data_IF_258114035773
#
_entry.id   IF_258114035773
#
_cell.length_a   1.000
_cell.length_b   1.000
_cell.length_c   1.000
_cell.angle_alpha   90.00
_cell.angle_beta   90.00
_cell.angle_gamma   90.00
#
_symmetry.space_group_name_H-M   'P 1'
#
loop_
_entity.id
_entity.type
_entity.pdbx_description
1 polymer ?
#
# COMPACT_ATOMS: atom_id res chain seq x y z
N UNK A 1 -36.37 4.43 -16.40
CA UNK A 1 -35.88 3.57 -15.54
C UNK A 1 -34.77 2.85 -16.24
N UNK A 2 -32.98 2.65 -15.93
CA UNK A 2 -32.34 2.37 -16.90
C UNK A 2 -33.54 0.34 -16.95
N UNK A 3 -32.68 0.22 -18.05
CA UNK A 3 -33.27 -1.47 -18.53
C UNK A 3 -32.34 -2.38 -17.97
N UNK A 4 -30.99 -2.09 -17.83
CA UNK A 4 -30.71 -3.39 -17.27
C UNK A 4 -29.33 -3.05 -16.49
N UNK A 5 -29.15 -2.99 -14.98
CA UNK A 5 -28.05 -3.33 -13.84
C UNK A 5 -26.49 -3.54 -14.57
N UNK A 6 -27.37 -4.72 -15.07
CA UNK A 6 -25.65 -5.51 -15.16
C UNK A 6 -24.73 -5.05 -15.96
N UNK A 7 -25.58 -3.76 -17.31
CA UNK A 7 -24.75 -2.98 -18.44
C UNK A 7 -23.79 -1.86 -17.75
N UNK A 8 -25.12 -1.30 -16.58
CA UNK A 8 -24.29 0.24 -15.52
C UNK A 8 -23.15 -0.60 -14.95
N UNK A 9 -23.17 -1.88 -14.29
CA UNK A 9 -21.78 -2.50 -13.78
C UNK A 9 -20.70 -2.68 -14.37
N UNK A 10 -21.21 -3.02 -15.93
CA UNK A 10 -19.96 -2.91 -16.55
C UNK A 10 -19.07 -1.77 -16.82
N UNK A 11 -20.42 -1.07 -17.11
CA UNK A 11 -19.65 -0.10 -17.58
C UNK A 11 -18.78 1.04 -16.64
N UNK A 12 -19.76 1.09 -15.53
CA UNK A 12 -18.77 1.67 -14.54
C UNK A 12 -17.76 0.99 -13.82
N UNK A 13 -17.31 -0.61 -13.49
CA UNK A 13 -15.96 -1.21 -13.69
C UNK A 13 -14.96 -0.84 -14.31
N UNK A 14 -15.08 -0.56 -15.78
CA UNK A 14 -14.34 -0.12 -16.91
C UNK A 14 -13.17 0.78 -16.42
N UNK A 15 -11.79 0.89 -16.62
CA UNK A 15 -10.61 1.51 -16.43
C UNK A 15 -11.04 3.12 -16.86
N UNK A 16 -11.20 3.06 -17.77
CA UNK A 16 -11.65 4.45 -18.29
C UNK A 16 -12.77 5.21 -17.41
N UNK A 17 -13.49 4.66 -16.68
CA UNK A 17 -14.50 5.12 -16.04
C UNK A 17 -13.56 5.15 -14.64
N UNK A 18 -13.00 4.41 -14.35
CA UNK A 18 -12.41 4.72 -12.60
C UNK A 18 -11.27 5.71 -13.07
N UNK A 19 -10.57 5.65 -13.87
CA UNK A 19 -9.88 6.75 -14.41
C UNK A 19 -10.16 7.83 -14.32
N UNK A 20 -11.25 8.13 -14.71
CA UNK A 20 -12.06 9.48 -14.83
C UNK A 20 -12.28 9.73 -13.32
N UNK A 21 -13.10 8.99 -12.93
CA UNK A 21 -13.59 9.04 -11.73
C UNK A 21 -12.43 9.40 -10.45
N UNK A 22 -10.99 8.64 -10.60
CA UNK A 22 -10.18 8.88 -9.52
C UNK A 22 -9.54 10.47 -9.89
N UNK A 23 -9.52 10.99 -11.12
CA UNK A 23 -9.45 11.89 -11.75
C UNK A 23 -9.96 13.26 -11.48
N UNK A 24 -11.46 13.09 -10.41
CA UNK A 24 -12.15 14.10 -10.54
C UNK A 24 -11.96 14.06 -8.26
N UNK A 25 -11.61 13.46 -7.96
CA UNK A 25 -10.51 13.28 -6.64
C UNK A 25 -10.21 14.36 -6.46
N UNK A 26 -10.68 15.19 -5.30
CA UNK A 26 -9.70 16.23 -4.16
C UNK A 26 -8.59 15.42 -4.30
N UNK A 27 -7.58 16.10 -3.84
CA UNK A 27 -6.33 15.12 -3.36
C UNK A 27 -5.98 14.51 -2.09
N UNK A 28 -7.05 14.81 -1.06
CA UNK A 28 -7.17 14.07 0.24
C UNK A 28 -8.38 12.98 -0.07
N UNK A 29 -8.90 12.65 -0.85
CA UNK A 29 -9.80 11.57 -1.70
C UNK A 29 -9.27 10.75 -2.48
N UNK A 30 -8.53 11.36 -3.42
CA UNK A 30 -6.85 10.12 -3.57
C UNK A 30 -6.01 9.98 -2.78
N UNK A 31 -5.65 10.78 -2.02
CA UNK A 31 -4.54 10.23 -1.82
C UNK A 31 -5.27 8.85 -0.19
N UNK A 32 -6.18 9.18 -0.08
CA UNK A 32 -7.20 7.91 0.63
C UNK A 32 -7.59 6.89 -0.13
N UNK A 33 -7.49 6.99 -1.35
CA UNK A 33 -7.71 5.84 -2.28
C UNK A 33 -6.27 5.23 -2.18
N UNK A 34 -5.32 5.60 -2.21
CA UNK A 34 -4.13 5.20 -2.17
C UNK A 34 -3.44 4.84 -0.83
N UNK A 35 -4.09 5.00 0.20
CA UNK A 35 -3.88 4.30 1.31
C UNK A 35 -4.90 3.33 1.46
N UNK A 36 -5.92 3.11 1.20
CA UNK A 36 -6.30 2.07 1.26
C UNK A 36 -5.94 0.89 -0.28
N UNK A 37 -5.27 1.38 -1.22
CA UNK A 37 -4.30 0.73 -2.20
C UNK A 37 -3.46 -0.42 -1.72
N UNK A 38 -2.77 0.36 -1.07
CA UNK A 38 -1.52 -0.61 -0.07
C UNK A 38 -1.63 -0.60 1.00
N UNK A 39 -2.93 -0.54 2.12
CA UNK A 39 -3.33 -1.27 3.39
C UNK A 39 -3.97 -2.95 3.30
N UNK A 40 -3.86 -3.59 3.85
CA UNK A 40 -4.78 -5.01 3.93
C UNK A 40 -5.89 -4.95 3.47
N UNK A 41 -5.88 -6.50 2.84
CA UNK A 41 -7.19 -6.50 1.86
C UNK A 41 -7.96 -7.51 2.53
N UNK A 42 -9.11 -7.20 3.37
CA UNK A 42 -9.85 -6.39 3.78
C UNK A 42 -8.99 -4.95 4.83
N UNK A 43 -9.12 -3.71 4.99
CA UNK A 43 -8.75 -2.87 5.58
C UNK A 43 -9.60 -2.48 6.40
N UNK A 44 -9.26 -2.03 7.81
CA UNK A 44 -10.01 -1.17 9.16
C UNK A 44 -10.06 0.40 8.60
N UNK A 45 -10.50 0.67 9.43
CA UNK A 45 -11.36 2.46 9.24
C UNK A 45 -9.58 2.70 10.28
N UNK A 46 -9.26 2.01 11.21
CA UNK A 46 -8.41 2.16 12.37
C UNK A 46 -6.93 2.10 11.40
N UNK A 47 -6.71 1.20 10.61
CA UNK A 47 -5.68 0.89 9.92
C UNK A 47 -5.40 1.98 8.90
N UNK A 48 -6.62 2.32 8.22
CA UNK A 48 -6.33 3.61 7.43
C UNK A 48 -6.25 4.68 7.84
N UNK A 49 -6.98 5.34 8.97
CA UNK A 49 -6.26 6.25 10.00
C UNK A 49 -5.49 6.71 10.54
N UNK A 50 -4.78 5.24 10.73
CA UNK A 50 -3.26 5.58 11.02
C UNK A 50 -2.49 5.84 10.11
N UNK A 51 -2.71 5.04 8.55
CA UNK A 51 -1.84 5.37 7.87
C UNK A 51 -1.92 6.53 7.16
N UNK A 52 -3.23 7.79 7.38
CA UNK A 52 -3.14 8.56 7.26
C UNK A 52 -2.75 9.63 8.02
N UNK A 53 -3.17 9.45 9.42
CA UNK A 53 -2.64 10.98 10.58
C UNK A 53 -1.34 10.54 10.79
N UNK A 54 -0.69 9.13 11.05
CA UNK A 54 0.46 9.20 11.71
C UNK A 54 0.17 8.40 13.39
N UNK A 55 1.29 8.14 13.63
CA UNK A 55 0.91 7.88 15.01
C UNK A 55 0.88 8.73 16.03
N UNK A 56 1.45 9.85 16.08
CA UNK A 56 0.63 10.95 16.80
C UNK A 56 -0.66 11.45 16.84
N UNK A 57 -1.19 10.95 15.58
CA UNK A 57 -3.09 11.38 15.00
C UNK A 57 -3.41 12.47 14.72
N UNK A 58 -2.80 12.92 13.39
CA UNK A 58 -3.63 13.92 13.24
C UNK A 58 -5.31 14.71 13.50
N UNK A 59 -5.54 15.72 14.34
CA UNK A 59 -6.84 15.89 14.22
C UNK A 59 -7.24 16.41 12.78
N UNK A 60 -7.01 17.07 12.25
CA UNK A 60 -7.50 17.25 10.60
C UNK A 60 -7.50 16.29 10.12
N UNK A 61 -6.97 15.09 9.97
CA UNK A 61 -7.12 13.85 9.26
C UNK A 61 -8.16 12.92 9.81
N UNK A 62 -8.57 12.77 10.96
CA UNK A 62 -9.26 12.35 11.74
C UNK A 62 -10.55 12.67 11.53
N UNK A 63 -10.60 14.13 11.59
CA UNK A 63 -12.33 15.25 11.40
C UNK A 63 -12.56 15.01 9.56
N UNK A 64 -11.51 14.93 8.40
CA UNK A 64 -11.70 15.03 7.44
C UNK A 64 -12.39 13.30 6.70
N UNK A 65 -11.60 12.22 7.56
CA UNK A 65 -11.92 10.76 6.92
C UNK A 65 -13.40 10.10 6.52
N UNK A 66 -13.80 10.34 7.75
CA UNK A 66 -15.25 9.77 7.54
C UNK A 66 -16.42 10.52 6.30
N UNK A 67 -16.23 11.67 6.45
CA UNK A 67 -16.77 12.75 5.18
C UNK A 67 -15.96 12.04 3.53
N UNK A 68 -14.37 11.48 3.56
CA UNK A 68 -13.96 11.80 2.07
C UNK A 68 -14.34 9.96 2.53
N UNK A 69 -14.52 9.08 3.34
CA UNK A 69 -15.04 7.74 2.69
C UNK A 69 -16.11 7.69 2.39
N UNK A 70 -17.13 8.88 2.93
CA UNK A 70 -18.32 8.73 1.92
C UNK A 70 -18.37 9.65 0.74
N UNK A 71 -17.73 9.80 0.16
CA UNK A 71 -17.54 10.49 -1.09
C UNK A 71 -17.18 9.18 -2.03
N UNK A 72 -16.14 8.31 -1.26
CA UNK A 72 -15.73 7.39 -2.21
C UNK A 72 -16.43 6.35 -2.38
N UNK A 73 -17.26 5.58 -1.08
CA UNK A 73 -18.76 4.91 -1.50
C UNK A 73 -20.15 5.59 -1.87
N UNK A 74 -20.12 7.22 -2.20
CA UNK A 74 -21.25 7.38 -3.00
C UNK A 74 -20.40 7.56 -4.71
N UNK A 75 -19.15 7.59 -4.73
CA UNK A 75 -18.64 7.17 -6.65
C UNK A 75 -18.39 5.83 -6.74
N UNK A 76 -19.01 4.83 -5.73
CA UNK A 76 -19.11 3.10 -5.64
C UNK A 76 -17.17 2.78 -6.17
N UNK A 77 -16.28 3.87 -5.54
CA UNK A 77 -14.90 3.24 -5.40
C UNK A 77 -14.58 2.04 -4.14
N UNK A 78 -15.36 2.35 -2.92
CA UNK A 78 -15.30 1.78 -1.84
C UNK A 78 -16.35 1.26 -1.27
N UNK A 79 -16.35 -0.27 -0.55
CA UNK A 79 -17.10 -1.07 -0.43
C UNK A 79 -17.00 -1.76 1.56
N UNK A 80 -17.94 -1.82 2.09
CA UNK A 80 -17.71 -2.75 2.99
C UNK A 80 -17.93 -1.33 4.07
N UNK A 81 -18.17 -2.39 5.44
CA UNK A 81 -18.42 -1.37 6.37
C UNK A 81 -16.30 -0.88 7.40
N UNK A 82 -17.00 0.35 8.34
CA UNK A 82 -15.76 0.47 8.97
C UNK A 82 -14.82 -1.02 9.23
N UNK A 83 -14.95 -1.88 9.45
CA UNK A 83 -14.50 -2.70 10.18
C UNK A 83 -13.38 -3.75 8.91
N UNK A 84 -14.02 -3.29 7.75
CA UNK A 84 -13.80 -4.44 6.14
C UNK A 84 -14.22 -3.17 4.68
N UNK A 85 -12.96 -2.67 5.31
CA UNK A 85 -12.67 -0.99 3.79
C UNK A 85 -12.22 -2.13 2.61
N UNK A 86 -13.22 -2.09 1.61
CA UNK A 86 -12.33 -2.66 0.25
C UNK A 86 -12.42 -1.67 -0.77
N UNK A 87 -11.56 -1.06 -1.71
CA UNK A 87 -11.32 -0.52 -2.67
C UNK A 87 -11.33 -1.50 -4.29
N UNK A 88 -12.11 -1.05 -4.77
CA UNK A 88 -12.80 -1.57 -5.99
C UNK A 88 -11.47 -2.05 -6.82
N UNK A 89 -11.52 -3.64 -7.61
CA UNK A 89 -10.56 -4.09 -8.24
C UNK A 89 -9.56 -2.95 -8.78
N UNK A 90 -10.24 -2.78 -9.78
CA UNK A 90 -9.86 -1.68 -11.06
C UNK A 90 -8.88 -0.43 -10.50
N UNK A 91 -9.80 0.07 -9.13
CA UNK A 91 -8.67 1.21 -8.61
C UNK A 91 -7.66 0.67 -7.54
N UNK A 92 -7.90 -0.18 -7.23
CA UNK A 92 -6.58 -0.81 -6.96
C UNK A 92 -5.69 -1.17 -7.72
N UNK A 93 -5.66 -1.92 -8.64
CA UNK A 93 -4.63 -2.04 -9.54
C UNK A 93 -4.27 -0.97 -10.55
N UNK A 94 -4.83 0.34 -10.51
CA UNK A 94 -4.44 1.79 -10.67
C UNK A 94 -3.59 2.13 -9.66
N UNK A 95 -3.56 2.16 -8.46
CA UNK A 95 -3.22 3.03 -7.65
C UNK A 95 -1.89 2.28 -6.74
N UNK A 96 -2.21 0.35 -7.23
CA UNK A 96 -1.33 0.15 -6.26
C UNK A 96 0.40 -0.21 -6.66
N UNK A 97 1.40 0.28 -5.89
CA UNK A 97 2.69 -0.17 -6.58
C UNK A 97 3.03 -1.29 -7.33
N UNK A 98 3.95 -0.74 -8.34
CA UNK A 98 4.14 -1.50 -9.57
C UNK A 98 5.35 -1.17 -10.34
N UNK A 99 6.23 -2.26 -10.48
CA UNK A 99 7.58 -2.19 -11.12
C UNK A 99 7.73 -1.53 -12.57
N UNK A 100 5.81 -1.34 -13.43
CA UNK A 100 5.83 -0.26 -14.48
C UNK A 100 5.28 1.14 -14.59
N UNK A 101 4.80 0.72 -13.42
CA UNK A 101 4.25 2.03 -12.97
C UNK A 101 4.68 2.30 -11.19
N UNK A 102 5.32 3.08 -10.89
CA UNK A 102 5.49 3.85 -9.53
C UNK A 102 4.31 4.22 -9.66
N UNK A 103 3.90 4.13 -8.22
CA UNK A 103 2.92 4.15 -7.39
C UNK A 103 2.98 5.74 -7.52
N UNK A 104 1.28 6.52 -7.30
CA UNK A 104 1.50 7.92 -7.09
C UNK A 104 1.89 8.22 -5.79
N UNK A 105 1.89 7.21 -4.75
CA UNK A 105 2.28 7.32 -3.57
C UNK A 105 3.75 7.42 -3.43
N UNK A 106 4.41 7.00 -4.16
CA UNK A 106 6.40 7.31 -4.54
C UNK A 106 7.06 5.76 -3.83
N UNK A 107 6.01 5.14 -3.49
CA UNK A 107 6.09 3.52 -3.08
C UNK A 107 7.29 2.87 -4.10
N UNK A 108 8.15 2.52 -3.34
CA UNK A 108 9.33 1.23 -4.34
C UNK A 108 8.49 0.02 -4.66
N UNK A 109 8.79 -1.10 -5.30
CA UNK A 109 8.58 -2.44 -5.64
C UNK A 109 8.27 -2.60 -4.32
N UNK A 110 6.99 -3.80 -4.20
CA UNK A 110 6.70 -4.35 -3.17
C UNK A 110 8.21 -5.58 -2.44
N UNK A 111 7.87 -6.34 -1.50
CA UNK A 111 9.29 -7.18 -1.27
C UNK A 111 9.58 -8.46 -1.67
N UNK A 112 8.03 -8.90 -2.16
CA UNK A 112 8.23 -9.82 -3.56
C UNK A 112 8.56 -9.28 -4.52
N UNK A 113 8.57 -8.18 -5.21
CA UNK A 113 8.66 -7.72 -6.92
C UNK A 113 10.34 -7.54 -6.46
N UNK A 114 10.74 -7.24 -5.52
CA UNK A 114 12.02 -6.72 -5.03
C UNK A 114 13.24 -7.66 -4.77
N UNK A 115 12.44 -9.23 -4.31
CA UNK A 115 13.13 -9.94 -4.34
C UNK A 115 13.16 -11.33 -5.53
N UNK A 116 12.06 -11.08 -6.80
CA UNK A 116 11.70 -11.51 -8.04
C UNK A 116 13.00 -11.63 -8.66
N UNK A 117 13.46 -13.00 -9.16
CA UNK A 117 14.66 -12.95 -9.49
C UNK A 117 16.32 -13.33 -8.89
N UNK A 118 15.64 -13.46 -7.53
CA UNK A 118 17.01 -13.29 -6.02
C UNK A 118 16.91 -15.10 -6.28
N UNK A 119 18.49 -15.84 -6.10
CA UNK A 119 18.13 -17.12 -5.46
C UNK A 119 17.74 -17.66 -3.87
N UNK A 120 17.18 -18.70 -4.23
CA UNK A 120 16.44 -18.86 -2.88
C UNK A 120 17.58 -18.80 -1.72
N UNK A 121 18.55 -19.79 -1.82
CA UNK A 121 19.86 -18.73 -0.94
C UNK A 121 20.29 -17.63 -0.46
N UNK A 122 20.11 -16.27 -1.42
CA UNK A 122 20.16 -15.57 -0.66
C UNK A 122 18.93 -14.52 -0.39
N UNK A 123 18.21 -15.22 -0.85
CA UNK A 123 16.50 -14.45 0.30
C UNK A 123 17.05 -15.34 1.88
N UNK A 124 17.34 -16.65 2.13
CA UNK A 124 17.67 -16.89 3.33
C UNK A 124 18.82 -16.34 3.93
N UNK A 125 20.00 -16.00 3.11
CA UNK A 125 20.57 -14.71 3.54
C UNK A 125 20.23 -13.35 4.18
N UNK A 126 19.23 -13.50 4.01
CA UNK A 126 18.64 -12.08 4.14
C UNK A 126 17.47 -12.03 5.27
N UNK A 127 17.04 -13.38 5.00
CA UNK A 127 16.49 -13.76 6.35
C UNK A 127 17.29 -13.76 7.35
N UNK A 128 18.04 -14.74 7.81
CA UNK A 128 18.98 -15.18 8.61
C UNK A 128 19.77 -13.36 9.21
N UNK A 129 19.87 -12.62 8.57
CA UNK A 129 20.64 -11.13 8.60
C UNK A 129 19.61 -10.38 9.15
N UNK A 130 18.32 -10.45 9.01
CA UNK A 130 17.79 -9.74 9.83
C UNK A 130 16.79 -10.48 10.95
N UNK A 131 17.79 -11.43 11.32
CA UNK A 131 17.31 -12.05 12.97
C UNK A 131 16.06 -12.92 12.61
N UNK A 132 15.07 -13.26 11.69
CA UNK A 132 14.18 -14.06 11.22
C UNK A 132 14.76 -15.70 11.36
N UNK A 133 14.11 -16.75 11.82
CA UNK A 133 14.16 -18.08 11.50
C UNK A 133 14.23 -18.40 10.06
N UNK A 134 15.27 -19.25 9.92
CA UNK A 134 14.75 -19.77 8.18
C UNK A 134 13.85 -21.00 8.04
N UNK A 135 13.33 -20.42 6.47
CA UNK A 135 12.39 -21.11 6.26
C UNK A 135 12.78 -21.99 5.28
N UNK A 136 11.52 -23.06 4.82
CA UNK A 136 12.05 -24.11 4.20
C UNK A 136 11.97 -23.66 2.66
N UNK A 137 11.27 -22.93 2.23
CA UNK A 137 11.22 -22.13 0.49
C UNK A 137 11.19 -20.85 0.71
N UNK A 138 11.33 -20.41 -0.36
CA UNK A 138 11.47 -18.55 -1.25
C UNK A 138 9.99 -17.82 -0.58
N UNK A 139 9.34 -18.63 -0.68
CA UNK A 139 8.18 -17.86 -0.41
C UNK A 139 7.67 -17.59 0.88
N UNK A 140 7.65 -18.91 1.75
CA UNK A 140 8.02 -18.10 2.69
C UNK A 140 8.44 -17.36 3.55
N UNK A 141 10.09 -17.60 3.02
CA UNK A 141 11.12 -16.53 3.37
C UNK A 141 10.55 -14.67 3.39
N UNK A 142 9.95 -15.12 1.82
CA UNK A 142 9.87 -13.88 1.50
C UNK A 142 8.03 -13.02 2.19
N UNK A 143 7.61 -13.94 2.76
CA UNK A 143 6.26 -14.11 3.74
C UNK A 143 6.95 -13.22 5.13
N UNK A 144 7.86 -14.16 5.77
CA UNK A 144 8.37 -13.98 7.03
C UNK A 144 8.81 -12.04 6.94
N UNK A 145 9.09 -11.80 5.67
CA UNK A 145 10.29 -10.57 5.97
C UNK A 145 9.21 -9.44 5.27
N UNK A 146 8.09 -10.20 4.61
CA UNK A 146 6.81 -8.90 4.42
C UNK A 146 6.45 -8.44 6.01
N UNK A 147 6.03 -9.85 6.48
CA UNK A 147 5.70 -9.68 7.92
C UNK A 147 6.68 -8.74 8.92
N UNK A 148 7.56 -8.90 8.87
CA UNK A 148 8.78 -7.83 9.69
C UNK A 148 8.66 -6.34 9.29
N UNK A 149 8.67 -6.29 7.82
CA UNK A 149 8.14 -4.92 7.68
C UNK A 149 7.35 -4.13 7.53
N UNK A 150 6.29 -5.19 7.91
CA UNK A 150 4.72 -4.61 7.62
C UNK A 150 4.65 -4.07 9.30
N UNK A 151 5.94 -4.91 10.58
CA UNK A 151 5.71 -4.64 12.29
C UNK A 151 6.31 -3.32 12.46
N UNK A 152 5.79 -1.89 12.67
CA UNK A 152 6.72 -0.77 12.90
C UNK A 152 7.78 -0.94 14.25
N UNK A 153 7.35 -1.40 15.04
CA UNK A 153 7.78 -1.89 15.98
C UNK A 153 9.46 -2.58 16.00
N UNK A 154 9.24 -3.69 14.98
CA UNK A 154 10.32 -4.66 14.91
C UNK A 154 10.83 -3.94 13.81
N UNK A 155 10.36 -3.45 12.80
CA UNK A 155 10.96 -2.56 11.73
C UNK A 155 12.14 -1.30 12.55
N UNK A 156 11.26 -1.14 13.44
CA UNK A 156 12.22 0.55 14.27
C UNK A 156 13.51 -0.42 14.80
N UNK A 157 13.27 -1.37 15.28
CA UNK A 157 14.60 -2.45 16.24
C UNK A 157 15.16 -2.88 14.93
N UNK A 158 14.88 -3.64 14.28
CA UNK A 158 15.88 -3.20 12.83
C UNK A 158 16.58 -2.20 12.30
N UNK A 159 15.77 -1.62 12.26
CA UNK A 159 16.66 -0.08 11.65
C UNK A 159 17.63 0.64 12.81
N UNK A 160 17.59 0.03 14.28
CA UNK A 160 18.19 0.90 15.49
C UNK A 160 19.45 0.23 15.42
N UNK A 161 19.59 -1.46 14.81
CA UNK A 161 20.84 -1.89 14.92
C UNK A 161 21.71 -1.72 13.58
N UNK A 162 20.91 -1.16 12.71
CA UNK A 162 21.32 -0.99 11.42
C UNK A 162 22.73 -0.21 10.80
N UNK A 163 23.66 -0.65 10.50
CA UNK A 163 24.98 0.26 10.35
C UNK A 163 24.36 1.08 9.95
N UNK A 164 25.38 2.05 10.54
CA UNK A 164 24.83 3.89 9.79
C UNK A 164 25.11 4.18 7.92
N UNK A 165 25.71 3.76 7.84
CA UNK A 165 26.03 3.65 6.40
C UNK A 165 24.56 2.88 5.69
N UNK A 166 24.17 2.27 5.88
CA UNK A 166 22.73 1.79 5.43
C UNK A 166 21.31 2.73 5.63
N UNK A 167 21.88 3.43 7.00
CA UNK A 167 20.55 4.08 7.05
C UNK A 167 20.78 5.32 6.32
N UNK A 168 21.97 5.82 6.09
CA UNK A 168 22.24 6.97 4.82
C UNK A 168 21.96 6.86 3.44
N UNK A 169 21.91 5.21 3.48
CA UNK A 169 21.54 5.02 2.20
C UNK A 169 20.24 5.13 2.16
N UNK A 170 19.01 4.68 3.34
CA UNK A 170 17.92 4.66 3.34
C UNK A 170 17.08 5.99 3.33
N UNK A 171 17.68 7.11 3.87
CA UNK A 171 17.37 8.50 4.25
C UNK A 171 17.35 8.92 2.44
N UNK A 172 18.73 8.99 1.82
CA UNK A 172 18.45 9.14 0.82
C UNK A 172 17.89 8.66 -0.24
N UNK A 173 17.05 7.07 -0.56
CA UNK A 173 16.06 6.74 -1.10
C UNK A 173 14.68 7.47 -0.46
N UNK A 174 14.29 7.35 0.61
CA UNK A 174 13.15 8.21 1.04
C UNK A 174 12.61 9.18 0.49
N UNK A 175 13.94 10.01 0.06
CA UNK A 175 13.51 11.88 -0.07
C UNK A 175 14.40 11.88 -1.59
N UNK A 176 14.87 11.19 -2.18
CA UNK A 176 15.53 11.21 -3.40
C UNK A 176 15.65 10.51 -4.53
N UNK A 177 15.62 10.48 -5.59
CA UNK A 177 15.56 9.93 -6.83
C UNK A 177 16.58 9.30 -6.78
N UNK A 178 15.79 7.49 -7.36
CA UNK A 178 16.37 5.96 -7.24
C UNK A 178 18.08 5.89 -8.61
N UNK A 179 18.71 7.13 -8.46
CA UNK A 179 19.89 6.95 -9.29
C UNK A 179 20.96 7.24 -8.66
N UNK A 180 21.89 6.23 -8.43
CA UNK A 180 23.28 6.25 -8.33
C UNK A 180 24.01 5.22 -8.91
N UNK A 181 24.06 4.96 -10.02
CA UNK A 181 24.60 4.33 -11.17
C UNK A 181 24.13 2.94 -11.62
#
# INVERSE_FOLDING_TARGET
MPTDLTQLATRAGTRASVVRALERLDRFALQTAQALAVAGEPASYEELLGLLAGDDGDPVVAAALPHTLGVLREQALVWGGDDRLRLIRTAWELLSPSPQHPSPTGLGPTVREATAGMSPGRIQEIVATAGLASTHDSVSAVTALSALFSDPERMSALLDEAPAESVAVLERLVWGRRTGR
#
